data_IF_912094398002
#
_entry.id   IF_912094398002
#
_cell.length_a   1.000
_cell.length_b   1.000
_cell.length_c   1.000
_cell.angle_alpha   90.00
_cell.angle_beta   90.00
_cell.angle_gamma   90.00
#
_symmetry.space_group_name_H-M   'P 1'
#
loop_
_entity.id
_entity.type
_entity.pdbx_description
1 polymer ?
#
# COMPACT_ATOMS: atom_id res chain seq x y z
N UNK A 1 -18.75 -6.09 -2.80
CA UNK A 1 -18.01 -5.19 -3.64
C UNK A 1 -16.44 -4.74 -3.07
N UNK A 2 -15.34 -5.45 -4.25
CA UNK A 2 -14.03 -4.86 -4.40
C UNK A 2 -13.99 -3.51 -4.44
N UNK A 3 -13.33 -2.88 -3.83
CA UNK A 3 -12.06 -1.44 -4.07
C UNK A 3 -11.59 -1.94 -5.09
N UNK A 4 -11.06 -0.94 -6.31
CA UNK A 4 -9.69 -1.23 -6.77
C UNK A 4 -9.15 0.00 -6.80
N UNK A 5 -7.96 0.44 -6.89
CA UNK A 5 -7.21 1.72 -6.99
C UNK A 5 -5.78 1.04 -8.22
N UNK A 6 -5.57 2.13 -8.57
CA UNK A 6 -3.94 1.99 -9.44
C UNK A 6 -3.76 3.29 -8.87
N UNK A 7 -1.98 2.73 -8.50
CA UNK A 7 -0.71 3.63 -8.34
C UNK A 7 0.25 3.69 -9.38
N UNK A 8 0.33 5.21 -9.56
CA UNK A 8 1.37 5.92 -9.99
C UNK A 8 2.10 6.26 -9.29
N UNK A 9 3.59 5.50 -8.73
CA UNK A 9 4.62 5.78 -8.60
C UNK A 9 5.78 6.82 -8.63
N UNK A 10 5.85 8.03 -7.99
CA UNK A 10 6.56 9.22 -8.03
C UNK A 10 7.80 8.89 -7.16
N UNK A 11 8.09 8.15 -6.01
CA UNK A 11 9.05 7.92 -5.34
C UNK A 11 9.34 5.96 -5.11
N UNK A 12 10.57 6.02 -5.10
CA UNK A 12 11.41 4.59 -4.56
C UNK A 12 12.68 5.08 -3.80
N UNK A 13 13.17 4.41 -2.32
CA UNK A 13 13.66 5.18 -1.51
C UNK A 13 14.42 3.73 -1.23
N UNK A 14 15.40 3.02 -1.18
CA UNK A 14 16.07 2.06 -0.31
C UNK A 14 16.97 2.70 0.85
N UNK A 15 16.76 2.13 2.09
CA UNK A 15 17.68 2.37 3.07
C UNK A 15 17.65 0.84 3.76
N UNK A 16 19.00 1.08 4.30
CA UNK A 16 19.70 -0.42 4.72
C UNK A 16 20.13 0.32 5.97
N UNK A 17 19.58 -0.40 6.95
CA UNK A 17 20.38 -0.54 8.61
C UNK A 17 20.65 -1.91 9.44
N UNK A 18 20.56 -1.61 10.44
CA UNK A 18 21.29 -2.98 11.31
C UNK A 18 20.60 -4.16 11.46
N UNK A 19 18.81 -4.16 10.85
CA UNK A 19 17.98 -4.94 11.11
C UNK A 19 17.42 -5.43 9.68
N UNK A 20 18.13 -4.64 8.42
CA UNK A 20 18.25 -5.16 7.02
C UNK A 20 17.54 -3.79 5.68
N UNK A 21 17.07 -4.77 5.29
CA UNK A 21 16.79 -3.16 4.54
C UNK A 21 15.35 -2.81 3.96
N UNK A 22 14.95 -1.41 4.22
CA UNK A 22 13.76 -0.75 3.84
C UNK A 22 13.46 -0.69 2.62
N UNK A 23 12.46 -0.85 1.74
CA UNK A 23 12.20 0.09 0.26
C UNK A 23 11.38 0.61 0.71
N UNK A 24 11.23 1.95 0.52
CA UNK A 24 9.61 3.60 0.78
C UNK A 24 9.80 3.80 -0.39
N UNK A 25 8.35 3.46 -0.82
CA UNK A 25 7.36 4.18 -1.91
C UNK A 25 6.45 5.32 -1.55
N UNK A 26 6.38 6.04 -2.64
CA UNK A 26 4.88 6.35 -2.60
C UNK A 26 4.55 7.06 -4.01
N UNK A 27 3.65 7.88 -3.96
CA UNK A 27 2.73 8.49 -5.47
C UNK A 27 1.42 8.76 -5.43
N UNK A 28 0.77 9.01 -6.91
CA UNK A 28 -0.33 9.27 -6.80
C UNK A 28 -1.44 7.38 -6.65
N UNK A 29 -2.41 7.81 -5.91
CA UNK A 29 -3.86 7.44 -5.76
C UNK A 29 -4.52 6.89 -7.09
N UNK A 30 -5.20 6.17 -7.58
CA UNK A 30 -6.35 6.64 -8.70
C UNK A 30 -7.59 5.66 -8.56
N UNK A 31 -9.18 5.79 -8.71
CA UNK A 31 -9.93 4.68 -8.56
C UNK A 31 -10.49 4.06 -10.14
N UNK A 32 -10.86 2.83 -9.80
CA UNK A 32 -11.30 1.91 -11.22
C UNK A 32 -11.36 2.85 -12.33
N UNK A 33 -11.38 3.72 -12.28
CA UNK A 33 -12.43 5.10 -13.46
C UNK A 33 -11.28 5.72 -13.86
N UNK A 34 -9.67 5.50 -13.28
CA UNK A 34 -8.51 5.77 -13.16
C UNK A 34 -8.61 7.73 -12.72
N UNK A 35 -9.61 7.86 -11.95
CA UNK A 35 -9.58 9.32 -11.48
C UNK A 35 -8.73 9.15 -10.19
N UNK A 36 -8.39 10.72 -9.77
CA UNK A 36 -7.22 10.73 -8.97
C UNK A 36 -8.13 11.36 -7.29
N UNK A 37 -7.69 10.29 -6.52
CA UNK A 37 -8.52 10.16 -5.20
C UNK A 37 -7.34 10.49 -4.27
N UNK A 38 -6.14 10.02 -4.41
CA UNK A 38 -5.61 10.98 -3.14
C UNK A 38 -3.73 10.09 -3.85
N UNK A 39 -3.26 9.75 -2.73
CA UNK A 39 -1.68 9.50 -2.84
C UNK A 39 -1.30 8.17 -1.97
N UNK A 40 -0.67 7.68 -1.69
CA UNK A 40 -0.07 6.45 -0.93
C UNK A 40 1.20 6.28 -1.10
N UNK A 41 1.49 5.75 0.13
CA UNK A 41 3.00 5.01 0.63
C UNK A 41 2.99 3.75 0.99
N UNK A 42 4.15 3.48 0.32
CA UNK A 42 4.06 1.59 0.72
C UNK A 42 5.54 1.47 1.56
N UNK A 43 5.80 1.06 2.33
CA UNK A 43 7.38 0.30 3.40
C UNK A 43 7.35 -1.47 3.02
N UNK A 44 8.28 -1.48 2.59
CA UNK A 44 8.56 -2.68 2.41
C UNK A 44 9.84 -2.74 3.29
N UNK A 45 9.34 -3.97 4.87
CA UNK A 45 10.52 -4.23 5.07
C UNK A 45 11.36 -5.69 5.11
N UNK A 46 12.65 -5.66 4.84
CA UNK A 46 13.49 -7.25 4.38
C UNK A 46 14.01 -6.88 5.93
N UNK A 47 14.30 -8.38 6.49
CA UNK A 47 14.99 -9.01 7.38
C UNK A 47 14.84 -10.47 7.34
N UNK A 48 15.85 -10.63 8.58
CA UNK A 48 16.52 -12.54 8.38
C UNK A 48 15.28 -12.72 8.17
N UNK A 49 13.48 -12.80 9.26
CA UNK A 49 12.56 -14.31 8.89
C UNK A 49 12.03 -13.71 7.67
N UNK A 50 12.28 -12.53 7.06
CA UNK A 50 11.41 -12.80 5.43
C UNK A 50 12.19 -13.05 3.86
N UNK A 51 13.61 -13.09 4.13
CA UNK A 51 14.87 -13.35 3.17
C UNK A 51 14.63 -15.11 3.18
N UNK A 52 14.11 -15.99 4.42
CA UNK A 52 13.87 -17.46 3.96
C UNK A 52 12.94 -17.60 2.83
N UNK A 53 11.71 -16.62 2.70
CA UNK A 53 10.48 -17.10 1.49
C UNK A 53 10.64 -15.85 0.17
N UNK A 54 11.94 -15.19 0.50
CA UNK A 54 12.20 -14.01 -0.99
C UNK A 54 10.85 -13.25 -0.66
N UNK A 55 10.58 -12.72 0.47
CA UNK A 55 10.10 -11.53 0.58
C UNK A 55 9.86 -10.22 1.79
N UNK A 56 8.91 -9.04 1.62
CA UNK A 56 9.51 -8.60 2.67
C UNK A 56 7.73 -8.32 3.72
N UNK A 57 7.71 -7.80 4.86
CA UNK A 57 6.96 -7.44 5.42
C UNK A 57 6.33 -6.20 4.77
N UNK A 58 5.14 -5.98 4.47
CA UNK A 58 4.41 -4.62 3.66
C UNK A 58 3.51 -3.91 4.57
N UNK A 59 3.72 -2.49 4.75
CA UNK A 59 2.95 -1.88 5.18
C UNK A 59 2.53 -0.69 4.05
N UNK A 60 0.86 -0.82 3.33
CA UNK A 60 0.42 0.17 2.65
C UNK A 60 -0.38 0.86 3.21
N UNK A 61 -0.50 2.43 2.82
CA UNK A 61 -1.41 3.45 3.60
C UNK A 61 -1.99 3.92 2.13
N UNK A 62 -2.90 4.08 1.91
CA UNK A 62 -4.29 4.83 0.92
C UNK A 62 -4.88 6.34 1.72
N UNK A 63 -4.34 7.00 1.47
CA UNK A 63 -4.78 8.51 1.58
C UNK A 63 -5.69 9.19 0.72
N UNK A 64 -6.77 9.41 1.68
CA UNK A 64 -8.01 10.16 0.51
C UNK A 64 -8.38 11.91 1.06
N UNK A 65 -8.10 12.63 -0.37
CA UNK A 65 -8.87 13.50 -0.15
C UNK A 65 -8.26 14.72 -0.80
N UNK A 66 -8.71 15.78 -1.00
CA UNK A 66 -8.21 17.26 -1.98
C UNK A 66 -7.09 17.48 -0.83
N UNK A 67 -5.86 17.55 -1.69
CA UNK A 67 -4.51 17.90 -1.61
C UNK A 67 -4.63 19.56 -1.78
N UNK A 68 -4.01 20.09 -1.14
CA UNK A 68 -3.53 20.26 0.11
C UNK A 68 -4.44 20.93 1.03
N UNK A 69 -5.64 20.30 1.24
CA UNK A 69 -6.64 21.28 2.39
C UNK A 69 -6.03 20.86 3.89
N UNK A 70 -5.22 22.20 4.24
CA UNK A 70 -4.09 21.77 5.68
C UNK A 70 -4.90 21.91 6.65
N UNK A 71 -6.72 21.70 6.95
CA UNK A 71 -7.07 22.08 7.52
C UNK A 71 -7.53 20.14 8.37
N UNK A 72 -7.53 19.83 7.57
CA UNK A 72 -8.29 18.22 7.84
C UNK A 72 -7.48 17.10 7.88
N UNK A 73 -7.23 15.56 8.46
CA UNK A 73 -6.23 15.05 8.13
C UNK A 73 -7.03 14.04 6.98
N UNK A 74 -6.27 13.78 5.83
CA UNK A 74 -6.81 13.02 4.80
C UNK A 74 -7.15 11.25 5.49
N UNK A 75 -8.78 10.89 5.42
CA UNK A 75 -8.86 9.66 5.24
C UNK A 75 -7.92 8.69 4.89
N UNK A 76 -8.24 7.48 5.01
CA UNK A 76 -6.68 6.36 5.11
C UNK A 76 -7.46 4.96 5.11
N UNK A 77 -7.01 4.02 4.27
CA UNK A 77 -6.89 2.70 4.42
C UNK A 77 -5.34 2.39 4.70
N UNK A 78 -5.09 1.73 5.61
CA UNK A 78 -3.98 1.06 5.88
C UNK A 78 -4.07 -0.44 6.01
N UNK A 79 -2.76 -1.24 5.19
CA UNK A 79 -3.17 -2.74 4.49
C UNK A 79 -1.73 -3.54 5.57
N UNK A 80 -1.80 -4.17 6.01
CA UNK A 80 -0.59 -5.10 6.54
C UNK A 80 -0.35 -6.19 5.38
N UNK A 81 0.94 -6.99 5.06
CA UNK A 81 0.71 -8.15 4.27
C UNK A 81 2.40 -8.38 4.23
N UNK A 82 2.44 -9.77 3.58
CA UNK A 82 3.65 -9.86 2.59
C UNK A 82 3.70 -9.14 1.17
N UNK A 83 4.93 -8.89 0.78
CA UNK A 83 5.17 -8.42 -0.80
C UNK A 83 6.16 -9.33 -1.38
N UNK A 84 6.15 -10.51 -2.23
CA UNK A 84 6.56 -11.63 -3.27
C UNK A 84 7.60 -11.36 -3.64
N UNK A 85 9.09 -10.92 -3.58
CA UNK A 85 9.78 -10.49 -4.45
C UNK A 85 10.14 -11.13 -5.80
N UNK A 86 9.66 -12.48 -6.04
CA UNK A 86 9.12 -13.46 -7.29
C UNK A 86 8.81 -12.74 -8.38
N UNK A 87 7.13 -12.70 -7.79
CA UNK A 87 6.25 -11.76 -8.60
C UNK A 87 6.48 -10.32 -8.45
N UNK A 88 6.72 -9.57 -7.69
CA UNK A 88 6.33 -8.32 -7.54
C UNK A 88 5.04 -8.37 -6.43
N UNK A 89 4.05 -9.11 -6.58
CA UNK A 89 2.94 -9.28 -6.38
C UNK A 89 2.59 -9.11 -4.41
N UNK A 90 1.42 -8.83 -4.22
CA UNK A 90 1.86 -8.56 -2.39
C UNK A 90 0.05 -9.32 -1.69
N UNK A 91 0.06 -9.34 -0.84
CA UNK A 91 -1.16 -10.03 -0.58
C UNK A 91 -1.77 -9.78 1.27
N UNK A 92 -2.57 -9.72 1.97
CA UNK A 92 -2.43 -9.14 3.18
C UNK A 92 -3.89 -8.80 3.30
N UNK A 93 -4.42 -7.76 4.74
CA UNK A 93 -5.33 -7.66 4.53
C UNK A 93 -5.64 -6.29 5.04
N UNK A 94 -6.50 -5.54 5.08
CA UNK A 94 -7.07 -4.00 5.79
C UNK A 94 -6.85 -3.76 7.34
N UNK A 95 -5.83 -3.73 7.81
CA UNK A 95 -5.45 -3.51 9.14
C UNK A 95 -5.63 -2.33 10.10
N UNK A 96 -6.00 -1.38 9.10
CA UNK A 96 -6.94 0.04 10.21
C UNK A 96 -7.45 0.52 9.09
N UNK A 97 -8.74 1.48 9.21
CA UNK A 97 -8.89 2.25 8.12
C UNK A 97 -9.88 3.47 8.86
N UNK A 98 -10.03 4.69 8.45
CA UNK A 98 -11.11 5.60 8.39
C UNK A 98 -12.32 5.32 8.67
N UNK A 99 -13.25 6.15 9.67
CA UNK A 99 -14.58 5.90 9.52
C UNK A 99 -15.18 5.53 8.43
N UNK A 100 -14.95 6.63 7.07
CA UNK A 100 -15.59 6.22 6.02
C UNK A 100 -15.54 5.12 5.51
N UNK A 101 -14.03 4.00 5.80
CA UNK A 101 -13.96 2.99 5.25
C UNK A 101 -14.46 1.91 5.91
N UNK A 102 -14.54 1.84 7.29
CA UNK A 102 -14.45 0.97 8.47
C UNK A 102 -14.78 -0.58 7.74
N UNK A 103 -15.67 -0.51 6.96
CA UNK A 103 -16.67 -1.85 6.35
C UNK A 103 -15.31 -2.29 5.18
N UNK A 104 -14.23 -1.95 5.46
CA UNK A 104 -12.98 -2.38 4.54
C UNK A 104 -12.05 -3.68 5.69
N UNK A 105 -12.52 -2.92 6.48
CA UNK A 105 -11.46 -3.40 8.16
C UNK A 105 -11.52 -5.42 8.06
N UNK A 106 -10.64 -5.72 8.14
CA UNK A 106 -10.19 -7.13 7.66
C UNK A 106 -10.51 -7.94 6.49
N UNK A 107 -10.66 -7.36 5.14
CA UNK A 107 -11.04 -7.58 3.90
C UNK A 107 -9.24 -7.80 3.53
N UNK A 108 -9.36 -9.21 2.52
CA UNK A 108 -8.22 -8.70 1.92
C UNK A 108 -8.09 -8.10 1.01
N UNK A 109 -6.67 -7.94 1.01
CA UNK A 109 -6.40 -7.02 -0.64
C UNK A 109 -5.03 -8.03 -1.32
N UNK A 110 -4.93 -8.01 -2.31
CA UNK A 110 -4.34 -8.01 -3.58
C UNK A 110 -3.51 -6.97 -4.53
N UNK A 111 -2.09 -6.76 -4.31
CA UNK A 111 -1.35 -5.89 -5.10
C UNK A 111 -0.46 -6.68 -6.05
N UNK A 112 -0.92 -6.15 -7.65
CA UNK A 112 -0.15 -6.66 -9.00
C UNK A 112 0.63 -5.37 -9.01
N UNK A 113 2.09 -5.87 -9.01
CA UNK A 113 3.08 -4.46 -9.60
C UNK A 113 3.43 -4.54 -11.16
N UNK A 114 2.78 -5.77 -11.43
CA UNK A 114 2.87 -5.23 -12.99
C UNK A 114 2.06 -4.38 -13.85
N UNK A 115 0.93 -4.10 -12.93
CA UNK A 115 -0.12 -2.98 -13.24
C UNK A 115 -0.27 -2.12 -12.06
N UNK A 116 0.58 -2.21 -11.10
CA UNK A 116 0.30 -1.32 -10.14
C UNK A 116 -0.77 -1.20 -9.15
N UNK A 117 -1.56 -2.25 -9.36
CA UNK A 117 -3.29 -2.41 -8.57
C UNK A 117 -3.26 -2.73 -8.03
N UNK A 118 -4.20 -2.07 -6.59
CA UNK A 118 -4.22 -2.55 -5.17
C UNK A 118 -5.92 -3.25 -6.05
N UNK A 119 -6.46 -4.31 -5.25
CA UNK A 119 -7.24 -4.33 -5.36
C UNK A 119 -7.85 -4.76 -3.62
N UNK A 120 -9.30 -4.63 -2.99
CA UNK A 120 -9.53 -4.80 -1.98
C UNK A 120 -10.80 -5.22 -1.79
N UNK A 121 -11.12 -6.84 -1.61
CA UNK A 121 -12.65 -7.27 -1.49
C UNK A 121 -12.82 -8.62 -0.84
#
# INVERSE_FOLDING_TARGET
>A
MALTYHLARECLNNVDDAAGRFQIEGGKLSDAKKQPVGTYSIVRRISCGTQAFNTAQVWITLFFGKLPDTKIPPENITLHGSHDFNSGDGLGSVSAASSSFVAQIGKQYKSASSTGTIVIG
#
